data_IF_806780491997
#
_entry.id   IF_806780491997
#
_cell.length_a   1.000
_cell.length_b   1.000
_cell.length_c   1.000
_cell.angle_alpha   90.00
_cell.angle_beta   90.00
_cell.angle_gamma   90.00
#
_symmetry.space_group_name_H-M   'P 1'
#
loop_
_entity.id
_entity.type
_entity.pdbx_description
1 polymer ?
#
# COMPACT_ATOMS: atom_id res chain seq x y z
N UNK A 1 -5.91 -9.74 -3.10
CA UNK A 1 -6.09 -8.38 -3.10
C UNK A 1 -5.48 -7.28 -3.27
N UNK A 2 -5.42 -5.74 -3.58
CA UNK A 2 -4.76 -5.32 -4.03
C UNK A 2 -4.95 -4.05 -3.53
N UNK A 3 -4.82 -3.20 -2.80
CA UNK A 3 -4.31 -1.54 -2.51
C UNK A 3 -3.57 -0.58 -3.22
N UNK A 4 -4.02 0.47 -4.15
CA UNK A 4 -2.66 0.75 -4.87
C UNK A 4 -4.04 2.71 -5.04
N UNK A 5 -2.67 3.26 -4.38
CA UNK A 5 -2.60 4.67 -4.49
C UNK A 5 -1.64 5.76 -5.47
N UNK A 6 -2.03 6.29 -6.20
CA UNK A 6 -0.91 7.28 -7.05
C UNK A 6 -0.97 8.82 -6.78
N UNK A 7 -0.53 9.33 -6.34
CA UNK A 7 -0.29 11.36 -5.95
C UNK A 7 0.97 11.76 -6.80
N UNK A 8 0.96 12.64 -6.77
CA UNK A 8 1.93 13.75 -6.91
C UNK A 8 2.40 13.82 -5.61
N UNK A 9 3.70 13.88 -5.15
CA UNK A 9 4.63 13.99 -3.97
C UNK A 9 4.04 15.14 -3.28
N UNK A 10 4.15 16.01 -2.11
CA UNK A 10 4.31 17.01 -1.76
C UNK A 10 5.87 17.01 -0.76
N UNK A 11 6.75 16.10 -1.00
CA UNK A 11 7.96 16.48 -0.82
C UNK A 11 8.76 15.21 -1.16
N UNK A 12 10.14 15.47 -0.83
CA UNK A 12 10.84 14.52 -0.91
C UNK A 12 10.55 13.29 -0.35
N UNK A 13 11.50 11.78 -0.74
CA UNK A 13 10.84 10.53 -0.43
C UNK A 13 11.05 10.41 0.97
N UNK A 14 11.76 11.06 1.56
CA UNK A 14 11.62 10.60 3.40
C UNK A 14 10.42 11.48 3.63
N UNK A 15 9.94 12.61 3.17
CA UNK A 15 8.98 13.38 3.53
C UNK A 15 7.68 12.48 3.29
N UNK A 16 7.70 11.80 2.24
CA UNK A 16 6.38 10.84 1.48
C UNK A 16 6.83 9.44 2.62
N UNK A 17 7.72 9.22 2.91
CA UNK A 17 7.96 8.16 3.61
C UNK A 17 7.54 8.44 5.12
N UNK A 18 7.24 9.50 5.42
CA UNK A 18 6.66 9.67 6.79
C UNK A 18 5.54 9.42 7.03
N UNK A 19 5.11 10.23 5.62
CA UNK A 19 3.29 9.99 5.45
C UNK A 19 2.59 9.04 5.42
N UNK A 20 3.34 7.96 4.27
CA UNK A 20 3.51 6.52 4.46
C UNK A 20 3.70 5.74 6.11
N UNK A 21 4.47 6.38 6.95
CA UNK A 21 4.53 5.84 8.25
C UNK A 21 3.61 6.07 8.95
N UNK A 22 2.89 7.27 8.76
CA UNK A 22 1.39 8.04 9.43
C UNK A 22 0.58 6.75 9.84
N UNK A 23 0.51 6.44 7.96
CA UNK A 23 -0.62 5.97 7.18
C UNK A 23 -0.28 4.19 8.20
N UNK A 24 0.46 3.33 8.08
CA UNK A 24 0.69 2.17 8.32
C UNK A 24 -0.12 2.38 9.94
N UNK A 25 0.44 3.47 10.81
CA UNK A 25 0.01 3.44 12.17
C UNK A 25 -1.37 3.74 12.32
N UNK A 26 -2.23 4.20 11.29
CA UNK A 26 -3.53 4.40 11.65
C UNK A 26 -4.20 3.14 10.98
N UNK A 27 -3.81 2.47 9.95
CA UNK A 27 -4.43 1.23 9.92
C UNK A 27 -3.89 -0.39 10.52
N UNK A 28 -2.77 -0.24 10.94
CA UNK A 28 -2.50 -1.26 11.99
C UNK A 28 -4.05 -1.51 13.15
N UNK A 29 -4.71 -0.64 13.74
CA UNK A 29 -5.56 -1.28 14.64
C UNK A 29 -6.86 -1.64 13.60
N UNK A 30 -7.14 -2.07 12.61
CA UNK A 30 -8.09 -2.13 11.66
C UNK A 30 -7.95 -3.71 11.40
N UNK A 31 -7.07 -4.50 11.50
CA UNK A 31 -7.43 -5.72 11.35
C UNK A 31 -5.78 -6.64 12.00
N UNK A 32 -5.40 -7.70 12.79
CA UNK A 32 -4.44 -8.71 13.29
C UNK A 32 -3.48 -8.46 12.10
N UNK A 33 -4.06 -8.85 11.27
CA UNK A 33 -2.48 -8.72 9.99
C UNK A 33 -2.27 -7.66 9.71
N UNK A 34 -2.52 -6.25 10.30
CA UNK A 34 -2.26 -5.72 9.93
C UNK A 34 -1.51 -4.12 11.05
N UNK A 35 -1.24 -5.74 12.74
CA UNK A 35 -0.78 -5.00 13.46
C UNK A 35 0.87 -4.60 13.55
N UNK A 36 1.27 -5.63 13.41
CA UNK A 36 2.97 -6.19 13.18
C UNK A 36 3.28 -6.09 11.96
N UNK A 37 4.21 -5.17 12.04
CA UNK A 37 5.34 -4.95 10.48
C UNK A 37 6.66 -5.16 10.82
N UNK A 38 7.36 -5.91 9.78
CA UNK A 38 8.57 -6.19 9.97
C UNK A 38 9.19 -5.90 8.70
N UNK A 39 10.47 -5.61 8.54
CA UNK A 39 11.38 -5.26 7.12
C UNK A 39 11.57 -6.46 6.26
N UNK A 40 11.22 -6.39 4.75
CA UNK A 40 11.57 -7.14 4.38
C UNK A 40 13.18 -7.35 4.23
N UNK A 41 13.11 -8.88 4.09
CA UNK A 41 14.56 -9.43 3.54
C UNK A 41 14.77 -10.20 2.48
N UNK A 42 16.09 -10.83 2.16
CA UNK A 42 16.19 -11.40 1.19
C UNK A 42 16.19 -13.20 1.44
N UNK A 43 15.49 -13.53 2.32
CA UNK A 43 14.80 -14.84 2.43
C UNK A 43 13.97 -14.73 3.68
N UNK A 44 12.61 -15.44 3.82
CA UNK A 44 11.75 -15.41 4.63
C UNK A 44 12.22 -15.58 5.93
N UNK A 45 13.29 -16.12 6.48
CA UNK A 45 13.61 -16.52 7.39
C UNK A 45 14.22 -15.36 8.78
N UNK A 46 14.87 -14.80 7.55
CA UNK A 46 15.71 -13.49 8.06
C UNK A 46 14.14 -12.42 8.09
N UNK A 47 13.77 -12.15 7.65
CA UNK A 47 12.47 -11.26 7.72
C UNK A 47 11.73 -11.89 8.90
N UNK A 48 11.69 -12.94 9.10
CA UNK A 48 10.28 -13.39 10.32
C UNK A 48 11.43 -13.06 11.66
N UNK A 49 12.43 -13.22 11.95
CA UNK A 49 13.63 -12.96 13.32
C UNK A 49 13.39 -11.78 13.25
N UNK A 50 13.39 -10.73 12.34
CA UNK A 50 13.68 -9.64 12.34
C UNK A 50 12.77 -8.51 13.40
N UNK A 51 13.19 -7.70 14.04
CA UNK A 51 11.88 -7.13 15.16
C UNK A 51 11.47 -6.14 14.50
N UNK A 52 9.96 -5.87 15.19
CA UNK A 52 9.03 -5.24 14.49
C UNK A 52 9.91 -3.70 14.11
N UNK A 53 9.56 -3.48 12.81
CA UNK A 53 10.49 -2.31 11.92
C UNK A 53 9.86 -0.68 13.04
N UNK A 54 10.76 -0.10 13.13
CA UNK A 54 10.43 1.21 13.85
C UNK A 54 10.63 1.95 12.47
N UNK A 55 10.29 3.60 12.64
CA UNK A 55 10.07 4.41 11.66
C UNK A 55 11.48 4.81 10.73
N UNK A 56 12.42 4.76 11.86
CA UNK A 56 14.04 5.22 11.62
C UNK A 56 14.69 4.43 10.53
N UNK A 57 14.44 2.76 11.02
CA UNK A 57 14.67 1.82 9.90
C UNK A 57 13.83 1.96 8.48
N UNK A 58 12.63 2.48 8.80
CA UNK A 58 11.90 2.42 7.61
C UNK A 58 12.10 3.36 6.42
N UNK A 59 12.24 4.72 7.11
CA UNK A 59 13.11 5.71 6.52
C UNK A 59 14.71 5.51 5.84
N UNK A 60 15.28 4.62 6.37
CA UNK A 60 16.33 4.52 5.76
C UNK A 60 16.26 3.29 5.05
N UNK A 61 15.62 2.37 5.35
CA UNK A 61 15.20 1.67 3.45
C UNK A 61 14.78 2.39 2.24
N UNK A 62 14.17 3.44 2.67
CA UNK A 62 13.97 4.69 1.25
C UNK A 62 14.99 5.28 1.42
N UNK A 63 15.91 5.38 1.84
CA UNK A 63 16.89 6.20 1.26
C UNK A 63 18.05 5.62 0.72
N UNK A 64 17.84 4.87 1.48
CA UNK A 64 19.02 3.31 0.53
C UNK A 64 18.90 3.03 -0.35
N UNK A 65 17.08 2.65 -0.81
CA UNK A 65 16.86 2.48 -2.48
C UNK A 65 17.31 3.83 -2.72
N UNK A 66 17.29 4.56 -2.96
CA UNK A 66 17.24 5.23 -3.53
C UNK A 66 18.78 5.75 -4.26
N UNK A 67 19.82 5.70 -3.41
CA UNK A 67 20.83 5.61 -3.25
C UNK A 67 21.59 4.44 -4.25
N UNK A 68 20.80 3.14 -3.85
CA UNK A 68 21.09 2.23 -4.87
C UNK A 68 20.91 1.73 -6.13
N UNK A 69 19.62 2.57 -6.61
CA UNK A 69 19.04 2.78 -7.70
C UNK A 69 20.00 4.00 -8.49
N UNK A 70 20.68 4.71 -8.03
CA UNK A 70 21.73 5.63 -8.85
C UNK A 70 20.53 6.46 -9.75
N UNK A 71 19.28 6.98 -9.24
CA UNK A 71 18.21 7.37 -10.01
C UNK A 71 17.38 8.12 -9.23
N UNK A 72 16.66 9.31 -9.70
CA UNK A 72 15.51 10.10 -8.81
C UNK A 72 14.68 8.87 -8.77
N UNK A 73 14.03 8.64 -9.91
CA UNK A 73 12.98 7.22 -9.88
C UNK A 73 13.48 6.12 -9.75
N UNK A 74 12.92 5.47 -8.39
CA UNK A 74 12.97 3.96 -7.73
C UNK A 74 11.90 3.96 -7.28
N UNK A 75 11.98 2.57 -6.93
CA UNK A 75 10.70 1.45 -5.94
C UNK A 75 11.56 0.57 -4.70
N UNK A 76 10.97 0.21 -3.87
CA UNK A 76 10.77 -0.01 -2.58
C UNK A 76 10.27 -1.00 -2.35
N UNK A 77 10.21 -2.00 -1.37
CA UNK A 77 9.33 -2.92 -0.80
C UNK A 77 10.05 -2.87 0.82
N UNK A 78 9.77 -1.69 1.72
CA UNK A 78 10.52 -1.68 3.07
C UNK A 78 9.92 -2.70 4.08
N UNK A 79 8.64 -2.79 3.75
CA UNK A 79 7.91 -3.32 5.00
C UNK A 79 6.70 -4.52 4.15
N UNK A 80 6.70 -5.61 5.60
CA UNK A 80 5.28 -6.64 5.38
C UNK A 80 4.72 -6.21 6.54
N UNK A 81 3.39 -6.72 6.79
CA UNK A 81 2.97 -7.11 7.78
C UNK A 81 1.61 -8.66 7.52
N UNK A 82 1.64 -9.23 9.16
CA UNK A 82 1.22 -10.71 8.93
C UNK A 82 2.44 -11.52 9.00
N UNK A 83 2.03 -12.82 8.41
CA UNK A 83 2.84 -14.18 8.78
C UNK A 83 3.77 -14.03 7.14
N UNK A 84 4.66 -14.41 7.45
CA UNK A 84 5.52 -14.96 6.34
C UNK A 84 4.23 -16.00 5.40
N UNK A 85 5.05 -15.60 3.82
CA UNK A 85 3.73 -16.35 2.87
C UNK A 85 2.53 -15.82 2.79
N UNK A 86 1.87 -15.18 3.92
CA UNK A 86 0.45 -14.95 4.07
C UNK A 86 0.27 -13.69 4.24
N UNK A 87 1.35 -13.04 4.64
CA UNK A 87 1.46 -11.45 4.75
C UNK A 87 0.89 -10.44 3.68
N UNK A 88 0.14 -9.18 4.36
CA UNK A 88 0.32 -8.25 3.28
C UNK A 88 1.89 -7.30 2.77
N UNK A 89 2.52 -7.25 1.66
CA UNK A 89 3.57 -6.44 1.74
C UNK A 89 2.79 -5.52 1.01
N UNK A 90 4.08 -3.75 1.50
CA UNK A 90 4.18 -2.79 1.26
C UNK A 90 5.00 -2.40 -0.19
N UNK A 91 4.72 -2.09 -0.97
CA UNK A 91 5.54 -1.41 -2.22
C UNK A 91 5.23 0.17 -2.56
N UNK A 92 6.23 1.01 -2.48
CA UNK A 92 6.27 2.40 -2.41
C UNK A 92 7.12 2.77 -3.66
N UNK A 93 7.00 3.35 -4.84
CA UNK A 93 7.59 3.95 -5.72
C UNK A 93 7.08 5.40 -5.89
N UNK A 94 8.80 6.43 -6.53
CA UNK A 94 8.85 7.80 -6.67
C UNK A 94 9.41 7.62 -7.88
N UNK A 95 9.09 9.01 -8.44
CA UNK A 95 9.23 9.81 -9.71
C UNK A 95 8.07 8.45 -10.69
N UNK A 96 7.98 7.69 -10.63
CA UNK A 96 6.82 6.75 -11.72
C UNK A 96 5.40 6.33 -11.73
N UNK A 97 4.91 6.88 -13.00
CA UNK A 97 5.65 6.82 -14.10
C UNK A 97 6.88 8.70 -14.70
N UNK A 98 6.26 8.82 -13.95
CA UNK A 98 6.70 10.78 -14.19
C UNK A 98 7.37 11.42 -12.97
N UNK A 99 8.26 12.52 -13.03
CA UNK A 99 8.93 12.89 -12.16
C UNK A 99 7.80 13.61 -11.26
N UNK A 100 8.05 13.65 -10.32
CA UNK A 100 6.80 14.18 -8.92
C UNK A 100 6.28 12.84 -8.93
N UNK A 101 5.58 11.95 -9.46
CA UNK A 101 5.12 10.67 -8.88
C UNK A 101 5.36 9.99 -7.17
N UNK A 102 4.15 9.68 -6.71
CA UNK A 102 4.28 8.70 -5.67
C UNK A 102 3.34 7.93 -5.83
N UNK A 103 3.43 6.20 -5.32
CA UNK A 103 2.57 5.30 -5.17
C UNK A 103 3.29 4.75 -3.91
N UNK A 104 2.08 4.43 -3.08
CA UNK A 104 1.67 3.30 -2.27
C UNK A 104 1.19 2.34 -2.74
N UNK A 105 1.29 0.73 -2.52
CA UNK A 105 1.06 -0.16 -3.13
C UNK A 105 0.76 -1.42 -1.47
N UNK A 106 -0.10 -1.83 -1.76
CA UNK A 106 -0.43 -2.87 -0.55
C UNK A 106 -1.01 -4.32 -1.00
N UNK A 107 0.05 -4.85 -1.53
CA UNK A 107 -0.35 -6.41 -1.66
C UNK A 107 -0.91 -7.00 -0.58
N UNK A 108 -2.41 -7.69 -0.52
CA UNK A 108 -2.86 -8.30 0.64
C UNK A 108 -2.82 -9.63 0.67
N UNK A 109 -2.39 -9.85 1.83
CA UNK A 109 -2.23 -11.51 2.02
C UNK A 109 -3.90 -11.83 2.56
N UNK A 110 -3.79 -13.31 2.43
CA UNK A 110 -4.96 -14.19 2.51
C UNK A 110 -5.99 -14.05 3.73
N UNK A 111 -5.09 -13.55 4.76
CA UNK A 111 -5.74 -13.32 6.05
C UNK A 111 -6.75 -11.93 5.68
N UNK A 112 -5.90 -10.86 5.61
CA UNK A 112 -6.91 -9.57 5.23
C UNK A 112 -7.78 -9.30 4.37
N UNK A 113 -7.63 -9.86 3.05
CA UNK A 113 -7.77 -10.33 2.18
C UNK A 113 -9.63 -11.17 2.17
N UNK A 114 -9.63 -12.58 3.06
CA UNK A 114 -11.40 -12.70 3.55
C UNK A 114 -11.76 -12.18 4.59
N UNK A 115 -10.89 -10.71 5.40
CA UNK A 115 -11.54 -10.14 6.24
C UNK A 115 -12.34 -8.85 5.44
N UNK A 116 -11.73 -8.57 4.04
CA UNK A 116 -12.30 -7.38 3.09
C UNK A 116 -13.86 -8.28 2.13
N UNK A 117 -13.34 -9.39 2.06
CA UNK A 117 -14.40 -10.02 1.03
C UNK A 117 -15.67 -10.39 2.55
N UNK A 118 -15.51 -10.37 3.96
CA UNK A 118 -16.62 -10.32 4.89
C UNK A 118 -16.86 -9.14 5.23
N UNK A 119 -16.09 -8.07 4.58
CA UNK A 119 -16.48 -6.63 5.46
C UNK A 119 -16.45 -5.80 4.64
N UNK A 120 -17.66 -5.22 4.13
CA UNK A 120 -17.60 -3.57 3.34
C UNK A 120 -17.25 -2.41 4.45
N UNK A 121 -17.59 -2.62 5.53
CA UNK A 121 -17.16 -1.61 6.49
C UNK A 121 -15.51 -1.43 6.58
N UNK A 122 -15.15 -2.48 6.44
CA UNK A 122 -13.10 -2.58 6.46
C UNK A 122 -12.44 -2.30 5.42
N UNK A 123 -13.52 -2.79 4.37
CA UNK A 123 -12.95 -1.79 2.34
C UNK A 123 -13.25 -0.82 2.82
N UNK A 124 -14.32 0.12 3.54
CA UNK A 124 -14.63 1.53 3.10
C UNK A 124 -13.67 2.17 4.26
N UNK A 125 -13.28 1.61 5.38
CA UNK A 125 -12.15 2.42 6.62
C UNK A 125 -10.72 2.50 6.09
N UNK A 126 -10.12 1.22 5.00
CA UNK A 126 -9.45 1.18 4.80
C UNK A 126 -9.07 2.24 3.60
N UNK A 127 -9.92 2.37 2.88
CA UNK A 127 -9.67 3.06 1.69
C UNK A 127 -9.91 4.65 1.92
N UNK A 128 -10.94 5.22 3.08
CA UNK A 128 -11.33 6.76 3.21
C UNK A 128 -9.92 6.65 4.40
N UNK A 129 -9.74 6.28 5.33
CA UNK A 129 -7.93 6.18 5.95
C UNK A 129 -7.12 6.62 4.72
N UNK A 130 -6.91 5.83 3.36
CA UNK A 130 -5.92 6.03 2.98
C UNK A 130 -5.82 7.17 2.13
N UNK A 131 -7.05 7.66 1.70
CA UNK A 131 -7.39 8.89 0.99
C UNK A 131 -7.47 10.07 1.91
N UNK A 132 -7.75 9.96 3.07
CA UNK A 132 -7.52 10.96 3.89
C UNK A 132 -6.20 11.47 4.03
N UNK A 133 -5.10 10.69 4.48
CA UNK A 133 -3.62 10.58 4.82
C UNK A 133 -2.72 11.11 3.35
N UNK A 134 -3.49 10.70 2.03
CA UNK A 134 -2.58 10.82 0.89
C UNK A 134 -3.08 12.13 0.60
N UNK A 135 -4.27 12.92 0.33
CA UNK A 135 -4.74 13.73 -0.05
C UNK A 135 -4.22 14.91 0.08
N UNK A 136 -4.23 16.14 -0.49
CA UNK A 136 -5.26 15.97 -1.85
C UNK A 136 -4.62 15.00 -3.31
N UNK A 137 -5.64 15.13 -4.19
CA UNK A 137 -4.52 15.08 -5.45
C UNK A 137 -4.32 13.93 -5.45
N UNK A 138 -5.06 12.60 -4.67
CA UNK A 138 -4.84 11.26 -4.79
C UNK A 138 -6.09 10.30 -5.76
N UNK A 139 -5.32 9.40 -6.28
CA UNK A 139 -6.60 7.83 -7.31
C UNK A 139 -6.11 7.28 -6.60
N UNK A 140 -6.65 6.23 -6.13
CA UNK A 140 -6.39 5.12 -5.78
C UNK A 140 -7.67 4.08 -5.62
N UNK A 141 -7.44 2.16 -5.27
CA UNK A 141 -8.13 1.41 -5.96
C UNK A 141 -7.92 0.40 -4.66
N UNK A 142 -8.88 -0.65 -4.34
CA UNK A 142 -9.15 -1.18 -3.89
C UNK A 142 -9.67 -2.97 -4.50
N UNK A 143 -8.66 -3.61 -4.93
CA UNK A 143 -9.71 -4.07 -6.31
C UNK A 143 -9.26 -6.15 -5.61
N UNK A 144 -9.44 -6.94 -6.11
CA UNK A 144 -9.00 -8.39 -6.23
C UNK A 144 -8.51 -8.43 -7.34
N UNK A 145 -7.41 -9.57 -7.47
CA UNK A 145 -6.78 -9.66 -7.91
C UNK A 145 -7.18 -11.04 -9.22
N UNK A 146 -8.34 -11.96 -8.25
CA UNK A 146 -9.01 -12.61 -8.96
C UNK A 146 -10.28 -12.14 -9.52
N UNK A 147 -10.05 -12.25 -11.20
CA UNK A 147 -11.43 -11.39 -11.41
C UNK A 147 -12.46 -13.14 -12.21
N UNK A 148 -13.69 -12.91 -11.33
CA UNK A 148 -14.68 -13.50 -11.95
C UNK A 148 -14.99 -13.25 -13.47
N UNK A 149 -14.72 -14.21 -14.53
CA UNK A 149 -15.17 -13.80 -16.09
C UNK A 149 -16.72 -14.19 -15.55
N UNK A 150 -17.44 -13.20 -15.45
CA UNK A 150 -18.72 -13.22 -15.46
C UNK A 150 -19.13 -13.55 -17.28
N UNK A 151 -20.18 -14.19 -17.71
CA UNK A 151 -20.44 -14.55 -18.88
C UNK A 151 -21.17 -13.06 -19.76
N UNK A 152 -21.41 -12.25 -18.75
CA UNK A 152 -22.12 -11.06 -18.91
C UNK A 152 -21.04 -9.90 -18.65
N UNK A 153 -20.22 -9.30 -18.99
CA UNK A 153 -19.45 -8.35 -18.03
C UNK A 153 -20.72 -6.96 -18.30
N UNK A 154 -20.58 -6.04 -17.16
CA UNK A 154 -21.37 -5.54 -17.23
C UNK A 154 -20.50 -3.92 -17.92
N UNK A 155 -21.91 -3.16 -18.22
CA UNK A 155 -20.91 -1.93 -19.28
C UNK A 155 -19.78 -1.20 -18.89
N UNK A 156 -19.72 -1.22 -17.43
CA UNK A 156 -18.37 -0.60 -16.81
C UNK A 156 -18.18 -1.42 -15.80
N UNK A 157 -17.04 -1.86 -15.72
CA UNK A 157 -15.91 -2.74 -15.05
C UNK A 157 -16.24 -2.32 -13.31
N UNK A 158 -17.64 -2.49 -13.28
CA UNK A 158 -18.18 -2.42 -11.20
C UNK A 158 -18.07 -3.86 -11.42
N UNK A 159 -17.19 -4.71 -11.03
CA UNK A 159 -17.24 -5.95 -9.97
C UNK A 159 -17.44 -5.90 -8.52
N UNK A 160 -18.81 -6.72 -8.00
CA UNK A 160 -18.94 -6.79 -6.64
C UNK A 160 -17.57 -6.87 -5.86
N UNK A 161 -17.14 -5.91 -4.67
CA UNK A 161 -16.65 -5.63 -4.16
C UNK A 161 -15.42 -4.55 -4.72
N UNK A 162 -15.50 -4.23 -5.42
CA UNK A 162 -14.39 -3.05 -6.28
C UNK A 162 -14.68 -1.82 -4.95
N UNK A 163 -13.55 -1.22 -4.70
CA UNK A 163 -13.96 0.36 -4.20
C UNK A 163 -12.86 1.25 -5.16
N UNK A 164 -13.52 1.99 -5.85
CA UNK A 164 -12.25 2.64 -6.35
C UNK A 164 -12.73 4.08 -5.33
N UNK A 165 -11.66 5.41 -5.60
CA UNK A 165 -11.35 6.39 -5.02
C UNK A 165 -10.83 7.64 -5.89
N UNK A 166 -11.66 8.71 -5.94
CA UNK A 166 -10.88 9.45 -7.38
C UNK A 166 -11.30 10.71 -6.09
N UNK A 167 -10.05 11.51 -6.09
CA UNK A 167 -10.04 12.96 -5.14
C UNK A 167 -11.01 13.73 -6.23
N UNK A 168 -12.14 14.32 -6.08
CA UNK A 168 -13.01 15.04 -7.03
C UNK A 168 -12.14 16.42 -6.77
N UNK A 169 -11.48 16.74 -7.68
CA UNK A 169 -11.33 17.92 -8.33
C UNK A 169 -10.84 18.14 -9.29
N UNK A 170 -10.69 16.53 -10.28
CA UNK A 170 -10.50 16.69 -12.05
C UNK A 170 -11.76 17.55 -12.14
N UNK A 171 -11.44 18.10 -13.78
CA UNK A 171 -12.53 18.73 -14.85
C UNK A 171 -12.85 17.66 -15.53
#
# INVERSE_FOLDING_TARGET
WDLSFKRQALGDPISEGRRVWEWIQQIRPLHPSLDLWRPTADNPQEAEQSPPITQDHFLQRIQQAQVDWESESFGVAPAFSGQINQGNKLTLSFNMPNPGDASVDLMVGEALGAALDASEDLADTLMHTTASIFAPGVIGALTREDRPVTPTPPPYRYLPGWKMFFASDSP
#
